data_IF_261964939924
#
_entry.id   IF_261964939924
#
_cell.length_a   1.000
_cell.length_b   1.000
_cell.length_c   1.000
_cell.angle_alpha   90.00
_cell.angle_beta   90.00
_cell.angle_gamma   90.00
#
_symmetry.space_group_name_H-M   'P 1'
#
loop_
_entity.id
_entity.type
_entity.pdbx_description
1 polymer ?
#
# COMPACT_ATOMS: atom_id res chain seq x y z
N UNK A 1 -86.11 11.44 10.56
CA UNK A 1 -87.47 10.73 10.05
C UNK A 1 -86.45 10.30 9.13
N UNK A 2 -87.19 8.85 8.92
CA UNK A 2 -86.90 7.87 7.66
C UNK A 2 -85.87 7.12 7.19
N UNK A 3 -85.81 6.01 7.75
CA UNK A 3 -85.68 4.98 7.73
C UNK A 3 -85.76 4.32 6.30
N UNK A 4 -84.99 3.63 5.36
CA UNK A 4 -84.91 2.77 4.33
C UNK A 4 -84.09 1.36 4.51
N UNK A 5 -84.30 0.33 4.55
CA UNK A 5 -83.83 -1.35 4.65
C UNK A 5 -83.65 -1.32 3.05
N UNK A 6 -82.86 -1.80 2.79
CA UNK A 6 -82.37 -3.04 2.07
C UNK A 6 -81.45 -3.93 1.98
N UNK A 7 -82.38 -5.03 2.27
CA UNK A 7 -82.03 -6.92 1.56
C UNK A 7 -80.60 -6.92 0.95
N UNK A 8 -79.95 -8.27 1.39
CA UNK A 8 -78.95 -9.05 1.37
C UNK A 8 -79.05 -10.11 -0.52
N UNK A 9 -78.03 -10.36 -0.60
CA UNK A 9 -77.70 -11.05 -1.39
C UNK A 9 -76.29 -12.08 -1.02
N UNK A 10 -76.66 -12.72 -0.71
CA UNK A 10 -75.47 -13.98 0.01
C UNK A 10 -75.05 -15.35 -1.43
N UNK A 11 -73.54 -14.67 -1.47
CA UNK A 11 -72.93 -15.56 -2.53
C UNK A 11 -72.23 -16.53 -1.95
N UNK A 12 -72.39 -17.36 -2.14
CA UNK A 12 -71.64 -18.70 -1.70
C UNK A 12 -70.15 -18.96 -2.97
N UNK A 13 -69.15 -18.46 -2.10
CA UNK A 13 -68.06 -18.68 -2.68
C UNK A 13 -67.63 -20.16 -2.37
N UNK A 14 -67.69 -21.28 -3.01
CA UNK A 14 -67.28 -22.55 -2.96
C UNK A 14 -65.33 -22.31 -2.97
N UNK A 15 -64.74 -22.08 -1.72
CA UNK A 15 -63.21 -22.33 -1.75
C UNK A 15 -62.72 -23.95 -2.13
N UNK A 16 -62.05 -24.32 -3.29
CA UNK A 16 -61.58 -25.42 -3.29
C UNK A 16 -60.47 -25.14 -3.37
N UNK A 17 -59.73 -25.52 -1.96
CA UNK A 17 -58.93 -26.22 -1.35
C UNK A 17 -57.76 -27.40 -2.16
N UNK A 18 -57.21 -26.23 -2.84
CA UNK A 18 -56.04 -27.25 -3.49
C UNK A 18 -54.88 -27.59 -2.21
N UNK A 19 -54.81 -28.53 -1.84
CA UNK A 19 -53.65 -29.15 -1.07
C UNK A 19 -52.54 -29.63 -2.11
N UNK A 20 -51.36 -28.32 -2.12
CA UNK A 20 -50.27 -28.70 -2.45
C UNK A 20 -49.46 -29.53 -1.64
N UNK A 21 -49.36 -30.89 -2.06
CA UNK A 21 -48.32 -31.79 -1.45
C UNK A 21 -46.60 -30.81 -1.27
N UNK A 22 -46.50 -30.34 -0.71
CA UNK A 22 -44.63 -29.54 -0.35
C UNK A 22 -44.36 -30.72 -0.34
N UNK A 23 -43.03 -31.36 -0.95
CA UNK A 23 -42.13 -32.62 -0.75
C UNK A 23 -40.83 -31.66 -0.66
N UNK A 24 -40.68 -31.47 0.94
CA UNK A 24 -39.85 -30.88 1.14
C UNK A 24 -38.49 -31.94 1.30
N UNK A 25 -37.76 -31.71 0.43
CA UNK A 25 -36.22 -32.41 -0.17
C UNK A 25 -35.28 -31.51 0.91
N UNK A 26 -34.89 -32.31 2.32
CA UNK A 26 -33.40 -31.59 3.19
C UNK A 26 -32.83 -32.09 2.63
N UNK A 27 -32.08 -31.23 1.73
CA UNK A 27 -30.79 -30.81 1.33
C UNK A 27 -29.81 -31.23 2.14
N UNK A 28 -29.17 -32.28 2.91
CA UNK A 28 -28.23 -32.49 4.04
C UNK A 28 -27.06 -31.55 3.13
N UNK A 29 -26.71 -30.42 3.88
CA UNK A 29 -25.42 -30.11 3.81
C UNK A 29 -24.59 -30.64 4.36
N UNK A 30 -23.70 -31.32 4.19
CA UNK A 30 -22.33 -32.67 4.99
C UNK A 30 -21.60 -30.92 4.75
N UNK A 31 -21.38 -30.43 5.97
CA UNK A 31 -20.53 -29.62 6.27
C UNK A 31 -19.39 -30.04 6.22
N UNK A 32 -17.66 -29.98 6.10
CA UNK A 32 -16.66 -30.44 6.55
C UNK A 32 -15.89 -29.88 7.28
N UNK A 33 -15.87 -30.52 8.86
CA UNK A 33 -15.32 -30.00 9.69
C UNK A 33 -14.19 -30.08 9.93
N UNK A 34 -13.76 -28.94 8.74
CA UNK A 34 -12.07 -28.97 8.88
C UNK A 34 -11.78 -27.17 9.10
N UNK A 35 -10.30 -27.17 9.73
CA UNK A 35 -10.13 -26.03 10.06
C UNK A 35 -10.24 -25.00 8.94
N UNK A 36 -10.89 -24.07 8.96
CA UNK A 36 -11.00 -22.70 8.18
C UNK A 36 -9.47 -22.57 7.60
N UNK A 37 -9.36 -23.08 6.45
CA UNK A 37 -8.14 -22.36 5.34
C UNK A 37 -8.24 -21.10 5.86
N UNK A 38 -7.24 -20.19 5.90
CA UNK A 38 -6.92 -19.08 6.12
C UNK A 38 -7.34 -18.61 4.94
N UNK A 39 -8.48 -17.32 4.65
CA UNK A 39 -8.93 -16.56 3.77
C UNK A 39 -8.12 -16.17 2.94
N UNK A 40 -8.26 -16.93 1.30
CA UNK A 40 -7.11 -16.13 0.32
C UNK A 40 -6.85 -15.10 0.28
N UNK A 41 -5.71 -14.49 0.41
CA UNK A 41 -4.85 -13.05 0.45
C UNK A 41 -5.61 -12.76 -0.68
N UNK A 42 -6.81 -11.67 -0.47
CA UNK A 42 -6.96 -10.59 -1.82
C UNK A 42 -6.55 -10.16 -2.81
N UNK A 43 -6.77 -10.46 -3.94
CA UNK A 43 -6.08 -9.79 -5.12
C UNK A 43 -5.37 -8.38 -4.44
N UNK A 44 -4.02 -8.04 -3.36
CA UNK A 44 -3.97 -6.54 -3.24
C UNK A 44 -2.83 -6.40 -1.92
N UNK A 45 -2.74 -8.03 -1.06
CA UNK A 45 -1.75 -7.65 -0.46
C UNK A 45 -0.16 -8.06 -0.85
N UNK A 46 0.45 -7.60 -0.98
CA UNK A 46 2.07 -7.81 -1.01
C UNK A 46 2.92 -8.07 -0.12
N UNK A 47 2.62 -8.32 1.01
CA UNK A 47 3.04 -8.95 2.33
C UNK A 47 2.36 -10.22 2.91
N UNK A 48 3.17 -10.96 3.57
CA UNK A 48 2.57 -12.16 4.97
C UNK A 48 2.54 -11.44 6.23
N UNK A 49 1.93 -11.65 6.97
CA UNK A 49 2.07 -11.25 8.35
C UNK A 49 3.45 -11.83 9.19
N UNK A 50 4.23 -10.72 9.52
CA UNK A 50 5.29 -11.41 10.28
C UNK A 50 4.91 -12.40 11.64
N UNK A 51 6.02 -13.35 12.19
CA UNK A 51 5.89 -13.24 14.01
C UNK A 51 5.53 -12.40 14.40
N UNK A 52 5.86 -11.49 14.71
CA UNK A 52 5.33 -9.88 15.34
C UNK A 52 4.38 -9.89 15.08
N UNK A 53 3.96 -9.25 13.97
CA UNK A 53 2.21 -9.25 13.94
C UNK A 53 1.54 -10.26 14.25
N UNK A 54 1.51 -11.28 14.25
CA UNK A 54 0.64 -12.32 14.91
C UNK A 54 0.79 -12.27 15.82
N UNK A 55 1.71 -11.70 17.12
CA UNK A 55 1.87 -11.71 18.35
C UNK A 55 1.14 -10.86 18.66
N UNK A 56 1.02 -9.56 18.14
CA UNK A 56 0.69 -8.25 18.45
C UNK A 56 -0.56 -7.99 18.06
N UNK A 57 -0.87 -8.05 16.98
CA UNK A 57 -2.61 -7.86 16.58
C UNK A 57 -3.70 -8.80 16.82
N UNK A 58 -4.55 -8.13 17.50
CA UNK A 58 -5.77 -9.08 17.39
C UNK A 58 -6.14 -9.30 16.00
N UNK A 59 -6.72 -11.02 16.38
CA UNK A 59 -6.69 -11.61 14.87
C UNK A 59 -7.82 -11.48 13.44
N UNK A 60 -8.78 -11.28 14.72
CA UNK A 60 -9.72 -10.37 13.67
C UNK A 60 -9.82 -8.83 13.21
N UNK A 61 -8.97 -7.82 14.06
CA UNK A 61 -8.13 -6.37 13.41
C UNK A 61 -7.17 -6.71 12.50
N UNK A 62 -6.35 -8.32 12.44
CA UNK A 62 -5.37 -8.81 11.34
C UNK A 62 -6.39 -9.12 10.23
N UNK A 63 -7.51 -9.56 9.99
CA UNK A 63 -8.42 -10.06 8.44
C UNK A 63 -9.11 -8.69 8.72
N UNK A 64 -8.73 -7.40 9.47
CA UNK A 64 -10.12 -6.32 9.00
C UNK A 64 -8.88 -5.00 8.21
N UNK A 65 -7.74 -5.02 8.42
CA UNK A 65 -6.54 -4.89 7.96
C UNK A 65 -6.27 -5.25 6.77
N UNK A 66 -6.18 -6.38 6.37
CA UNK A 66 -6.08 -7.17 4.87
C UNK A 66 -7.48 -6.78 4.00
N UNK A 67 -7.93 -7.03 4.52
CA UNK A 67 -9.70 -6.19 3.62
C UNK A 67 -9.80 -4.97 3.67
N UNK A 68 -9.38 -4.01 4.09
CA UNK A 68 -9.45 -2.70 4.12
C UNK A 68 -8.29 -2.17 2.91
N UNK A 69 -7.11 -2.99 3.16
CA UNK A 69 -5.88 -2.22 1.93
C UNK A 69 -6.41 -2.74 0.86
N UNK A 70 -7.30 -3.82 0.41
CA UNK A 70 -8.36 -4.58 -0.72
C UNK A 70 -8.80 -3.29 -1.51
N UNK A 71 -8.94 -1.96 -0.73
CA UNK A 71 -9.95 -1.25 -0.97
C UNK A 71 -9.17 0.00 -1.83
N UNK A 72 -7.68 -0.10 -1.78
CA UNK A 72 -6.85 1.07 -2.58
C UNK A 72 -5.41 -0.01 -2.82
N UNK A 73 -6.10 -0.20 -4.59
CA UNK A 73 -4.63 -1.45 -4.99
C UNK A 73 -3.65 -0.89 -4.96
N UNK A 74 -2.76 -1.92 -4.31
CA UNK A 74 -1.15 -1.79 -3.99
C UNK A 74 -1.05 -1.44 -2.67
N UNK A 75 -2.08 -0.56 -1.27
CA UNK A 75 -1.50 -0.33 -0.45
C UNK A 75 -1.22 -1.88 0.22
N UNK A 76 -0.21 -2.22 0.99
CA UNK A 76 -0.26 -2.98 1.71
C UNK A 76 -0.65 -2.73 3.00
N UNK A 77 -1.46 -4.13 3.80
CA UNK A 77 -2.43 -4.11 4.78
C UNK A 77 -1.46 -3.53 6.02
N UNK A 78 -0.15 -3.66 5.91
CA UNK A 78 0.91 -3.75 7.28
C UNK A 78 0.88 -2.08 7.98
N UNK A 79 0.35 -1.31 6.92
CA UNK A 79 0.32 0.13 6.86
C UNK A 79 -0.75 0.71 7.21
N UNK A 80 -1.99 -0.28 7.64
CA UNK A 80 -3.34 0.15 8.26
C UNK A 80 -3.12 -0.35 9.49
N UNK A 81 -2.40 -1.84 9.64
CA UNK A 81 -2.02 -2.20 10.86
C UNK A 81 -1.31 -1.44 12.14
N UNK A 82 0.08 -0.90 11.24
CA UNK A 82 0.68 0.02 12.03
C UNK A 82 -0.29 1.45 12.09
N UNK A 83 -1.08 2.33 11.65
CA UNK A 83 -1.37 3.41 12.22
C UNK A 83 -2.51 2.73 13.52
N UNK A 84 -3.04 1.80 13.33
CA UNK A 84 -4.09 1.33 14.24
C UNK A 84 -3.11 0.85 15.73
N UNK A 85 -2.00 0.65 15.25
CA UNK A 85 -1.34 0.38 16.55
C UNK A 85 -0.49 1.60 17.04
N UNK A 86 -0.52 2.75 16.20
CA UNK A 86 0.06 3.80 16.96
C UNK A 86 -0.68 4.41 17.56
N UNK A 87 -2.09 4.46 16.96
CA UNK A 87 -3.21 4.90 17.29
C UNK A 87 -3.70 4.90 18.66
N UNK A 88 -3.65 3.41 18.89
CA UNK A 88 -5.10 3.14 19.77
C UNK A 88 -4.58 1.42 20.44
N UNK A 89 -3.28 1.03 19.70
CA UNK A 89 -2.88 -0.10 20.29
C UNK A 89 -4.05 -1.11 19.33
N UNK A 90 -4.68 -1.20 18.16
CA UNK A 90 -5.42 -1.67 17.63
C UNK A 90 -6.85 -1.83 18.47
N UNK A 91 -7.58 -0.86 18.91
CA UNK A 91 -8.10 -0.43 19.93
C UNK A 91 -8.92 -0.99 21.02
N UNK A 92 -7.28 -1.60 22.02
CA UNK A 92 -7.24 -2.02 22.98
C UNK A 92 -6.86 -0.40 24.09
N UNK A 93 -6.30 0.37 23.27
CA UNK A 93 -6.25 1.14 24.33
C UNK A 93 -7.09 1.78 25.34
N UNK A 94 -7.02 2.17 26.52
CA UNK A 94 -8.30 2.92 27.49
C UNK A 94 -8.25 4.32 27.84
N UNK A 95 -7.99 4.93 26.49
CA UNK A 95 -7.92 6.12 26.42
C UNK A 95 -8.95 6.98 25.86
N UNK A 96 -9.37 8.35 26.36
CA UNK A 96 -10.39 9.01 25.81
C UNK A 96 -10.70 8.88 24.34
N UNK A 97 -11.74 8.95 23.61
CA UNK A 97 -12.22 8.83 22.15
C UNK A 97 -12.08 7.34 21.81
N UNK A 98 -11.46 6.12 22.29
CA UNK A 98 -10.76 4.94 21.37
C UNK A 98 -12.56 3.82 21.33
N UNK A 99 -13.05 3.94 22.37
CA UNK A 99 -14.13 3.14 22.46
C UNK A 99 -15.48 4.13 22.06
N UNK A 100 -15.56 5.31 22.70
CA UNK A 100 -16.58 6.09 22.58
C UNK A 100 -16.26 8.05 23.00
N UNK A 101 -16.87 8.40 22.57
CA UNK A 101 -16.56 10.27 22.94
C UNK A 101 -15.15 10.77 21.73
N UNK A 102 -14.70 11.33 22.47
CA UNK A 102 -13.35 11.95 21.73
C UNK A 102 -12.68 12.79 22.80
N UNK A 103 -10.91 12.46 21.40
CA UNK A 103 -9.71 12.88 22.40
C UNK A 103 -10.36 14.29 22.82
N UNK A 104 -8.60 14.80 23.20
CA UNK A 104 -8.72 16.51 23.14
C UNK A 104 -8.59 17.48 21.72
N UNK A 105 -8.40 16.01 20.87
CA UNK A 105 -8.06 16.67 19.29
C UNK A 105 -9.14 16.58 18.67
N UNK A 106 -10.05 15.80 19.49
CA UNK A 106 -11.88 15.63 18.35
C UNK A 106 -11.91 14.50 17.47
N UNK A 107 -10.47 13.58 18.04
CA UNK A 107 -9.97 12.39 17.10
C UNK A 107 -11.04 11.36 18.35
N UNK A 108 -11.74 10.26 17.38
CA UNK A 108 -12.69 9.02 17.42
C UNK A 108 -12.15 7.54 16.92
N UNK A 109 -12.47 6.99 17.80
CA UNK A 109 -12.74 5.56 16.95
C UNK A 109 -11.16 4.44 17.53
N UNK A 110 -11.23 3.42 16.78
CA UNK A 110 -9.85 2.60 16.64
C UNK A 110 -8.69 3.01 15.64
N UNK A 111 -9.18 3.71 14.98
CA UNK A 111 -8.29 4.76 14.00
C UNK A 111 -8.51 6.14 13.92
N UNK A 112 -8.79 6.94 15.25
CA UNK A 112 -9.05 8.16 15.83
C UNK A 112 -8.79 9.30 14.61
N UNK A 113 -10.24 8.74 13.89
CA UNK A 113 -10.40 9.87 13.11
C UNK A 113 -11.32 11.09 13.84
N UNK A 114 -10.79 12.18 12.70
CA UNK A 114 -11.76 13.11 12.90
C UNK A 114 -13.15 13.22 12.57
N UNK A 115 -14.64 13.85 13.42
CA UNK A 115 -15.69 13.11 12.84
C UNK A 115 -15.70 14.09 11.47
N UNK A 116 -15.12 15.32 11.00
CA UNK A 116 -15.62 15.86 9.81
C UNK A 116 -14.21 14.67 8.78
N UNK A 117 -13.56 14.66 9.16
CA UNK A 117 -12.68 13.60 8.37
C UNK A 117 -13.41 12.17 7.60
N UNK A 118 -13.89 11.51 8.80
CA UNK A 118 -14.24 10.84 8.50
C UNK A 118 -15.59 10.44 7.56
N UNK A 119 -16.62 11.37 8.15
CA UNK A 119 -17.81 11.85 6.77
C UNK A 119 -17.43 12.27 5.57
N UNK A 120 -16.86 13.09 5.58
CA UNK A 120 -15.89 13.05 3.79
C UNK A 120 -15.46 12.17 3.33
N UNK A 121 -14.99 11.02 4.14
CA UNK A 121 -14.79 9.81 3.31
C UNK A 121 -15.90 8.75 3.13
N UNK A 122 -16.50 8.99 3.64
CA UNK A 122 -18.25 8.00 3.62
C UNK A 122 -19.13 8.68 2.81
N UNK A 123 -18.76 9.99 2.58
CA UNK A 123 -19.72 10.49 1.49
C UNK A 123 -18.72 10.15 -0.13
N UNK A 124 -18.01 9.92 -0.04
CA UNK A 124 -17.20 9.77 -1.18
C UNK A 124 -17.00 8.28 -1.55
N UNK A 125 -16.73 7.86 -0.55
CA UNK A 125 -16.77 6.12 -0.59
C UNK A 125 -17.90 5.25 -0.48
N UNK A 126 -18.34 4.45 -0.94
CA UNK A 126 -19.37 3.64 -0.34
C UNK A 126 -18.66 2.47 0.54
N UNK A 127 -19.03 2.61 1.65
CA UNK A 127 -18.12 1.18 2.77
C UNK A 127 -18.65 0.16 2.08
N UNK A 128 -17.89 -1.33 2.46
CA UNK A 128 -17.87 -2.63 2.37
C UNK A 128 -19.24 -3.17 3.28
N UNK A 129 -19.57 -4.15 3.30
CA UNK A 129 -20.24 -4.67 4.14
C UNK A 129 -19.75 -5.49 5.36
N UNK A 130 -20.39 -5.09 6.45
CA UNK A 130 -19.93 -5.60 7.70
C UNK A 130 -19.65 -4.34 8.36
N UNK A 131 -20.27 -3.18 8.67
CA UNK A 131 -19.47 -2.36 9.23
C UNK A 131 -20.59 -2.16 9.69
N UNK A 132 -20.95 -0.77 10.68
CA UNK A 132 -22.26 -0.01 11.48
C UNK A 132 -23.33 0.44 10.49
N UNK A 133 -24.55 0.64 10.64
CA UNK A 133 -25.33 0.85 9.67
C UNK A 133 -26.01 2.55 10.73
N UNK A 134 -26.41 3.56 10.41
CA UNK A 134 -25.26 4.40 9.08
C UNK A 134 -23.71 3.71 9.51
N UNK A 135 -22.80 4.34 9.10
CA UNK A 135 -21.40 3.85 9.47
C UNK A 135 -21.02 4.91 10.64
N UNK A 136 -19.78 4.22 10.95
CA UNK A 136 -19.26 4.84 12.49
C UNK A 136 -18.03 4.93 12.93
N UNK A 137 -17.21 5.95 13.11
CA UNK A 137 -15.80 5.78 13.28
C UNK A 137 -15.44 5.15 14.13
N UNK A 138 -16.02 4.53 14.86
CA UNK A 138 -16.13 3.56 16.36
C UNK A 138 -16.38 1.95 15.81
N UNK A 139 -17.11 1.79 14.89
CA UNK A 139 -17.04 0.66 14.07
C UNK A 139 -15.48 0.25 13.84
N UNK A 140 -15.07 -1.08 13.97
CA UNK A 140 -13.27 -1.25 13.87
C UNK A 140 -13.35 -0.97 11.80
N UNK A 141 -14.04 -1.95 11.16
CA UNK A 141 -14.67 -2.16 9.97
C UNK A 141 -14.44 -1.00 9.13
N UNK A 142 -15.60 -0.36 9.57
CA UNK A 142 -15.84 1.44 9.40
C UNK A 142 -14.59 1.41 9.43
N UNK A 143 -14.01 1.89 10.21
CA UNK A 143 -12.94 2.66 10.21
C UNK A 143 -11.51 2.39 9.31
N UNK A 144 -11.82 1.03 9.73
CA UNK A 144 -10.61 0.99 8.85
C UNK A 144 -10.62 0.67 7.39
N UNK A 145 -11.54 0.46 6.95
CA UNK A 145 -12.06 1.25 5.12
C UNK A 145 -11.62 2.32 5.38
N UNK A 146 -12.25 3.37 6.13
CA UNK A 146 -11.98 4.36 5.55
C UNK A 146 -10.86 5.29 5.69
N UNK A 147 -9.59 4.49 6.46
CA UNK A 147 -8.56 5.17 6.99
C UNK A 147 -7.85 4.04 5.42
N UNK A 148 -8.05 3.05 4.72
CA UNK A 148 -7.80 2.34 2.99
C UNK A 148 -8.29 3.88 2.28
N UNK A 149 -9.67 4.17 2.08
CA UNK A 149 -9.91 5.35 1.18
C UNK A 149 -9.05 6.67 1.21
N UNK A 150 -8.90 7.45 2.92
CA UNK A 150 -8.43 8.31 3.21
C UNK A 150 -6.86 8.46 2.55
N UNK A 151 -6.24 7.20 2.82
CA UNK A 151 -4.45 7.27 2.39
C UNK A 151 -4.51 6.98 0.65
N UNK A 152 -5.68 5.98 0.42
CA UNK A 152 -5.83 6.11 -1.42
C UNK A 152 -5.94 7.38 -2.04
N UNK A 153 -6.72 8.40 -1.47
CA UNK A 153 -7.31 9.90 -1.39
C UNK A 153 -5.57 10.79 -1.66
N UNK A 154 -5.42 10.47 -0.64
CA UNK A 154 -4.29 11.19 -0.11
C UNK A 154 -2.38 10.68 -0.72
N UNK A 155 -2.79 9.51 -1.72
CA UNK A 155 -1.35 9.76 -2.95
C UNK A 155 -0.99 8.23 -2.54
N UNK A 156 -1.55 7.19 -1.58
CA UNK A 156 -1.39 5.89 -1.62
C UNK A 156 -1.77 4.92 -3.08
N UNK A 157 -0.71 3.86 -3.23
CA UNK A 157 0.86 3.48 -2.65
C UNK A 157 1.96 4.28 -3.32
N UNK A 158 1.51 5.16 -4.90
CA UNK A 158 2.46 6.17 -5.34
C UNK A 158 3.62 7.19 -4.42
N UNK A 159 2.70 7.58 -3.22
CA UNK A 159 3.37 8.92 -2.50
C UNK A 159 3.04 8.01 -1.01
N UNK A 160 3.48 7.26 -0.43
CA UNK A 160 2.96 6.83 1.22
C UNK A 160 3.40 7.54 2.08
N UNK A 161 4.89 8.36 1.86
CA UNK A 161 5.29 9.64 2.85
C UNK A 161 3.87 10.69 2.82
N UNK A 162 3.97 10.66 1.72
CA UNK A 162 2.51 12.11 1.56
C UNK A 162 0.98 11.37 1.89
N UNK A 163 0.65 10.26 1.71
CA UNK A 163 -0.82 9.87 2.32
C UNK A 163 -0.63 9.23 4.24
N UNK A 164 0.61 9.28 4.68
CA UNK A 164 0.51 8.98 5.77
C UNK A 164 0.83 10.72 6.26
N UNK A 165 1.57 11.54 6.22
CA UNK A 165 2.08 12.72 6.42
C UNK A 165 0.03 13.65 6.32
N UNK A 166 -0.59 13.25 5.71
CA UNK A 166 -1.96 13.90 5.56
C UNK A 166 -2.79 12.92 6.55
N UNK A 167 -2.71 12.02 7.04
CA UNK A 167 -3.01 11.37 8.16
C UNK A 167 -2.83 12.16 9.79
N UNK A 168 -1.53 12.05 9.31
CA UNK A 168 -1.11 13.32 10.89
C UNK A 168 0.50 13.84 10.38
N UNK A 169 0.10 15.30 10.36
CA UNK A 169 0.75 16.50 10.45
C UNK A 169 2.69 16.51 10.59
N UNK A 170 3.03 15.03 10.65
CA UNK A 170 4.07 15.55 11.60
C UNK A 170 5.26 14.18 10.86
N UNK A 171 6.64 14.24 10.27
CA UNK A 171 7.34 13.49 10.31
C UNK A 171 7.92 12.32 10.96
N UNK A 172 7.80 12.72 12.44
CA UNK A 172 8.03 11.26 13.16
C UNK A 172 6.79 10.75 13.05
N UNK A 173 5.42 10.96 12.65
CA UNK A 173 4.88 9.99 12.41
C UNK A 173 4.99 9.00 11.73
N UNK A 174 5.18 9.79 10.20
CA UNK A 174 5.09 8.98 9.57
C UNK A 174 6.64 7.86 9.75
N UNK A 175 7.00 8.30 10.21
CA UNK A 175 8.37 7.30 10.28
C UNK A 175 8.39 6.46 11.26
N UNK A 176 7.24 6.37 12.16
CA UNK A 176 6.47 5.93 13.10
C UNK A 176 5.90 4.50 12.78
N UNK A 177 4.91 4.92 11.96
CA UNK A 177 3.74 4.00 10.75
C UNK A 177 4.93 3.06 10.08
N UNK A 178 5.61 3.76 9.01
CA UNK A 178 6.66 2.74 8.04
C UNK A 178 7.14 1.74 8.75
N UNK A 179 8.14 2.51 10.18
CA UNK A 179 8.85 1.74 10.87
C UNK A 179 8.16 0.26 11.52
N UNK A 180 7.24 0.78 11.95
CA UNK A 180 5.97 -0.21 12.28
C UNK A 180 5.62 -1.12 11.56
N UNK A 181 5.05 -0.65 10.24
CA UNK A 181 4.36 -1.29 9.12
C UNK A 181 5.48 -2.42 8.43
N UNK A 182 6.93 -1.95 8.21
CA UNK A 182 8.03 -2.89 8.19
C UNK A 182 7.95 -4.78 9.40
N UNK A 183 8.01 -3.48 10.44
CA UNK A 183 7.92 -5.23 11.56
C UNK A 183 7.07 -5.94 11.25
N UNK A 184 5.78 -5.23 10.75
CA UNK A 184 4.93 -6.02 10.32
C UNK A 184 4.63 -7.15 9.37
N UNK A 185 5.37 -6.34 8.62
CA UNK A 185 5.06 -7.28 7.22
C UNK A 185 6.36 -8.14 7.04
N UNK A 186 6.17 -9.30 6.40
CA UNK A 186 7.01 -10.48 5.95
C UNK A 186 7.17 -10.24 4.24
N UNK A 187 7.35 -9.99 3.48
CA UNK A 187 7.43 -9.84 1.84
C UNK A 187 7.69 -11.61 1.95
N UNK A 188 6.30 -11.47 1.02
CA UNK A 188 5.93 -12.78 0.34
C UNK A 188 7.47 -13.24 -1.05
N UNK A 189 8.00 -14.43 -0.05
CA UNK A 189 9.19 -15.27 -0.69
C UNK A 189 9.45 -14.71 -2.07
N UNK A 190 10.21 -14.20 -2.56
CA UNK A 190 10.30 -13.65 -3.91
C UNK A 190 10.04 -15.03 -5.22
N UNK A 191 8.36 -14.84 -5.19
CA UNK A 191 8.69 -15.59 -7.04
C UNK A 191 9.21 -15.09 -7.88
N UNK A 192 10.19 -16.03 -7.92
CA UNK A 192 11.25 -15.67 -9.53
C UNK A 192 10.93 -14.53 -9.99
N UNK A 193 11.60 -13.57 -9.59
CA UNK A 193 11.28 -12.08 -10.51
C UNK A 193 11.64 -12.94 -11.99
N UNK A 194 11.01 -12.52 -13.10
CA UNK A 194 11.97 -12.98 -14.16
C UNK A 194 12.18 -12.00 -14.49
N UNK A 195 13.38 -10.86 -13.90
CA UNK A 195 14.18 -10.07 -14.31
C UNK A 195 15.10 -10.30 -13.96
N UNK A 196 16.06 -11.79 -13.93
CA UNK A 196 17.36 -12.26 -13.28
C UNK A 196 17.82 -12.39 -14.79
N UNK A 197 17.03 -11.90 -16.53
CA UNK A 197 17.72 -11.99 -17.54
C UNK A 197 17.95 -10.57 -17.90
N UNK A 198 17.63 -9.80 -17.68
CA UNK A 198 17.68 -8.41 -17.86
C UNK A 198 18.90 -7.76 -17.20
N UNK A 199 19.26 -8.48 -15.74
CA UNK A 199 20.97 -8.43 -15.45
C UNK A 199 21.49 -9.25 -15.93
N UNK A 200 21.47 -9.90 -16.83
CA UNK A 200 22.61 -10.67 -17.33
C UNK A 200 23.02 -10.16 -18.48
N UNK A 201 22.04 -9.37 -19.02
CA UNK A 201 22.45 -8.35 -20.49
C UNK A 201 22.44 -6.89 -20.40
N UNK A 202 23.53 -6.84 -19.23
CA UNK A 202 23.56 -5.16 -18.83
C UNK A 202 25.02 -5.03 -19.82
N UNK A 203 24.76 -3.50 -20.60
CA UNK A 203 25.59 -3.41 -21.60
C UNK A 203 25.71 -1.77 -21.31
N UNK A 204 26.89 -1.51 -20.07
CA UNK A 204 26.93 -0.13 -19.70
C UNK A 204 28.27 0.31 -19.90
N UNK A 205 28.43 1.90 -19.53
CA UNK A 205 30.13 1.87 -19.43
C UNK A 205 30.59 1.46 -18.11
N UNK A 206 32.60 1.04 -18.02
CA UNK A 206 32.31 0.24 -16.70
C UNK A 206 31.96 0.26 -15.43
N UNK A 207 32.11 1.80 -14.82
CA UNK A 207 30.90 2.37 -13.67
C UNK A 207 30.26 1.95 -13.48
N UNK A 208 29.07 2.31 -14.78
CA UNK A 208 27.61 2.32 -14.46
C UNK A 208 27.68 0.59 -14.36
N UNK A 209 28.11 -0.54 -14.65
CA UNK A 209 28.06 -1.69 -15.20
C UNK A 209 28.61 -2.09 -13.52
N UNK A 210 29.23 -1.64 -12.49
CA UNK A 210 29.39 -1.86 -11.20
C UNK A 210 28.23 -1.56 -10.45
N UNK A 211 27.80 -0.17 -11.12
CA UNK A 211 26.36 -0.07 -9.93
C UNK A 211 25.34 -0.85 -10.30
N UNK A 212 25.10 -1.22 -11.50
CA UNK A 212 24.05 -1.93 -12.39
C UNK A 212 24.25 -3.11 -11.40
N UNK A 213 25.29 -3.79 -11.50
CA UNK A 213 25.60 -5.19 -10.99
C UNK A 213 24.94 -4.80 -9.44
N UNK A 214 25.57 -4.24 -8.46
CA UNK A 214 25.35 -4.13 -7.08
C UNK A 214 24.11 -3.95 -7.20
N UNK A 215 22.73 -3.21 -7.63
CA UNK A 215 21.50 -2.89 -7.41
C UNK A 215 20.99 -4.42 -8.25
N UNK A 216 21.42 -5.28 -9.16
CA UNK A 216 20.69 -6.55 -9.56
C UNK A 216 21.01 -7.63 -8.35
N UNK A 217 22.35 -7.42 -7.53
CA UNK A 217 22.88 -8.42 -6.70
C UNK A 217 21.71 -8.34 -5.47
N UNK A 218 21.15 -6.82 -4.96
CA UNK A 218 19.62 -6.64 -4.86
C UNK A 218 18.69 -7.03 -4.64
N UNK A 219 18.25 -7.88 -6.12
CA UNK A 219 16.77 -7.91 -6.44
C UNK A 219 15.90 -9.22 -5.26
N UNK A 220 15.00 -9.18 -5.34
CA UNK A 220 14.11 -9.75 -3.74
C UNK A 220 14.49 -9.53 -2.38
N UNK A 221 15.68 -8.01 -2.25
CA UNK A 221 15.72 -8.06 -0.82
C UNK A 221 14.15 -7.11 -0.69
N UNK A 222 13.88 -6.84 0.71
CA UNK A 222 12.74 -5.84 1.15
C UNK A 222 13.05 -4.39 1.07
N UNK A 223 11.62 -4.13 0.76
CA UNK A 223 11.85 -2.42 0.85
C UNK A 223 11.50 -2.20 2.47
N UNK A 224 12.83 -1.69 2.76
CA UNK A 224 12.55 -1.07 4.97
C UNK A 224 12.61 0.45 4.26
N UNK A 225 11.52 1.56 4.86
CA UNK A 225 11.82 2.90 5.17
C UNK A 225 13.42 3.02 6.01
N UNK A 226 14.11 3.71 5.49
CA UNK A 226 14.76 4.85 5.44
C UNK A 226 16.21 3.88 5.85
N UNK A 227 16.02 2.27 4.96
CA UNK A 227 17.23 1.22 4.90
C UNK A 227 18.25 1.56 3.84
N UNK A 228 19.18 1.35 4.39
CA UNK A 228 20.34 1.21 3.93
C UNK A 228 21.31 0.26 3.57
N UNK A 229 20.46 -1.10 3.57
CA UNK A 229 21.11 -2.61 3.21
C UNK A 229 20.52 -3.33 4.08
N UNK A 230 21.39 -4.44 3.99
CA UNK A 230 21.12 -6.10 4.80
C UNK A 230 21.23 -5.93 6.47
N UNK A 231 21.95 -5.00 7.14
CA UNK A 231 21.58 -4.67 8.09
C UNK A 231 20.85 -4.16 8.97
N UNK A 232 20.03 -3.35 8.02
CA UNK A 232 19.11 -2.48 8.39
C UNK A 232 17.50 -3.61 8.06
N UNK A 233 17.57 -4.70 7.73
CA UNK A 233 16.30 -5.21 7.02
C UNK A 233 16.19 -5.41 5.69
N UNK A 234 16.73 -4.26 5.25
CA UNK A 234 16.22 -4.15 3.65
C UNK A 234 16.65 -2.46 2.88
N UNK A 235 15.92 -2.02 1.88
CA UNK A 235 16.46 -0.95 1.10
C UNK A 235 15.24 -0.27 1.71
N UNK A 236 15.41 1.43 1.22
CA UNK A 236 14.75 2.45 0.34
C UNK A 236 15.38 3.33 -0.97
N UNK A 237 14.25 3.56 -1.43
CA UNK A 237 14.85 3.57 -3.08
C UNK A 237 16.04 4.50 -2.94
N UNK A 238 16.77 5.60 -2.10
CA UNK A 238 17.51 6.30 -2.18
C UNK A 238 18.90 5.52 -1.53
N UNK A 239 18.74 4.86 -0.65
CA UNK A 239 19.68 4.17 0.36
C UNK A 239 20.20 3.20 -1.02
N UNK A 240 19.11 2.25 -1.65
CA UNK A 240 19.81 1.10 -2.97
C UNK A 240 20.67 2.17 -3.65
N UNK A 241 20.28 3.15 -4.49
CA UNK A 241 21.01 3.94 -5.33
C UNK A 241 22.54 4.65 -4.49
N UNK A 242 22.23 5.35 -3.13
CA UNK A 242 23.40 5.58 -2.57
C UNK A 242 24.36 4.42 -2.18
N UNK A 243 24.08 3.33 -2.19
CA UNK A 243 25.09 2.46 -1.81
C UNK A 243 25.66 1.40 -3.31
N UNK A 244 24.65 1.80 -4.18
CA UNK A 244 24.96 0.81 -5.57
C UNK A 244 26.25 2.31 -6.32
N UNK A 245 26.28 3.20 -5.88
CA UNK A 245 27.07 4.24 -6.20
C UNK A 245 28.23 4.28 -5.60
N UNK A 246 28.17 4.17 -4.06
CA UNK A 246 29.67 4.28 -3.60
C UNK A 246 30.77 2.88 -3.63
N UNK A 247 29.70 1.93 -4.34
CA UNK A 247 30.82 0.91 -5.16
C UNK A 247 31.52 1.71 -5.94
N UNK A 248 31.70 2.65 -6.83
CA UNK A 248 32.44 3.20 -7.65
C UNK A 248 32.54 4.61 -7.12
N UNK A 249 32.62 4.47 -5.59
CA UNK A 249 33.50 5.61 -5.22
C UNK A 249 32.88 6.98 -5.20
N UNK A 250 31.42 7.37 -5.93
CA UNK A 250 30.32 8.47 -5.94
C UNK A 250 29.91 8.27 -4.70
N UNK A 251 29.56 9.60 -3.68
CA UNK A 251 28.99 9.54 -2.88
C UNK A 251 27.90 10.47 -3.18
N UNK A 252 26.59 9.74 -2.86
CA UNK A 252 25.02 10.40 -2.67
C UNK A 252 24.71 10.87 -1.78
N UNK A 253 23.43 11.92 -1.49
CA UNK A 253 23.14 12.02 -0.51
C UNK A 253 21.95 10.73 -0.09
N UNK A 254 21.51 11.32 0.96
CA UNK A 254 20.60 10.30 1.53
C UNK A 254 18.98 10.18 0.61
N UNK A 255 18.75 11.43 0.57
CA UNK A 255 17.41 10.97 0.39
C UNK A 255 17.43 11.52 -0.98
N UNK A 256 16.22 11.18 -1.49
CA UNK A 256 15.59 11.29 -3.42
C UNK A 256 16.28 12.63 -3.98
N UNK A 257 15.51 13.61 -3.38
CA UNK A 257 15.45 14.67 -3.24
C UNK A 257 16.66 15.20 -3.55
N UNK A 258 17.60 15.10 -2.45
CA UNK A 258 19.02 16.02 -2.61
C UNK A 258 19.64 15.05 -3.35
N UNK A 259 19.55 13.88 -3.50
CA UNK A 259 20.12 13.28 -4.96
C UNK A 259 20.16 13.92 -6.23
N UNK A 260 18.98 14.55 -7.10
CA UNK A 260 18.53 14.77 -8.02
C UNK A 260 19.64 16.03 -7.67
N UNK A 261 19.28 17.20 -6.85
CA UNK A 261 20.05 18.63 -7.09
C UNK A 261 21.41 18.25 -6.57
N UNK A 262 22.35 17.21 -6.12
CA UNK A 262 23.55 16.86 -6.01
C UNK A 262 24.32 16.54 -7.32
N UNK A 263 23.69 15.87 -8.58
CA UNK A 263 24.13 14.96 -9.57
C UNK A 263 23.38 15.97 -10.80
N UNK A 264 24.24 15.93 -12.02
CA UNK A 264 24.23 16.71 -13.16
C UNK A 264 22.41 16.26 -13.91
N UNK A 265 21.83 17.14 -13.93
CA UNK A 265 20.73 16.58 -15.00
C UNK A 265 20.63 16.29 -16.52
N UNK A 266 20.05 15.30 -16.99
CA UNK A 266 20.37 14.69 -18.45
C UNK A 266 19.37 15.16 -19.09
N UNK A 267 19.06 15.21 -20.57
CA UNK A 267 17.24 15.10 -21.44
C UNK A 267 17.35 13.32 -21.31
N UNK A 268 16.15 13.03 -21.36
CA UNK A 268 15.71 12.00 -21.41
C UNK A 268 15.91 11.07 -22.74
N UNK A 269 15.83 11.68 -23.76
CA UNK A 269 16.76 11.07 -25.09
C UNK A 269 18.23 11.03 -24.91
N UNK A 270 19.01 11.28 -23.89
CA UNK A 270 20.41 10.96 -23.17
C UNK A 270 20.21 10.53 -22.57
N UNK A 271 18.98 9.43 -21.81
CA UNK A 271 19.48 8.52 -20.69
C UNK A 271 20.26 7.25 -21.19
N UNK A 272 20.75 6.80 -20.61
CA UNK A 272 21.92 5.63 -20.26
C UNK A 272 22.30 5.09 -18.97
N UNK A 273 22.35 3.24 -19.66
CA UNK A 273 22.15 2.72 -18.21
C UNK A 273 23.11 2.82 -16.97
N UNK A 274 22.96 3.06 -15.65
CA UNK A 274 23.09 3.48 -14.65
C UNK A 274 22.84 5.19 -14.21
N UNK A 275 22.28 5.52 -15.41
CA UNK A 275 21.64 6.98 -14.77
C UNK A 275 20.27 6.64 -13.90
N UNK A 276 20.36 8.45 -13.19
CA UNK A 276 18.65 7.94 -11.96
C UNK A 276 17.70 8.74 -12.40
N UNK A 277 16.87 8.47 -12.38
CA UNK A 277 15.43 8.44 -12.99
C UNK A 277 14.85 8.58 -11.19
N UNK A 278 14.08 10.08 -11.27
CA UNK A 278 13.64 10.56 -10.27
C UNK A 278 11.94 11.04 -10.37
N UNK A 279 11.05 10.61 -10.12
CA UNK A 279 9.79 10.88 -9.47
C UNK A 279 8.80 11.78 -8.29
N UNK A 280 8.13 12.68 -8.69
CA UNK A 280 7.60 13.57 -7.89
C UNK A 280 7.18 14.64 -8.13
N UNK A 281 7.37 15.93 -7.45
CA UNK A 281 7.65 17.36 -7.64
C UNK A 281 8.77 17.66 -7.32
N UNK A 282 8.75 19.35 -8.05
CA UNK A 282 9.89 20.39 -7.43
C UNK A 282 10.60 20.50 -6.69
N UNK A 283 9.11 19.96 -5.30
CA UNK A 283 9.44 20.59 -3.72
C UNK A 283 9.70 18.97 -3.02
N UNK A 284 9.49 17.61 -3.74
CA UNK A 284 9.23 16.49 -2.96
C UNK A 284 9.52 15.66 -4.20
N UNK A 285 10.70 15.23 -4.19
CA UNK A 285 11.35 14.37 -5.04
C UNK A 285 11.10 12.91 -4.27
N UNK A 286 9.82 12.35 -4.06
CA UNK A 286 9.50 10.99 -3.06
C UNK A 286 10.56 9.64 -3.26
N UNK A 287 11.01 9.55 -4.74
CA UNK A 287 11.06 8.38 -5.42
C UNK A 287 12.13 8.47 -6.35
N UNK A 288 13.01 7.43 -6.61
CA UNK A 288 14.57 7.16 -7.27
C UNK A 288 14.55 5.57 -7.85
N UNK A 289 15.26 5.76 -8.87
CA UNK A 289 15.67 4.20 -9.71
C UNK A 289 17.13 4.32 -10.24
N UNK A 290 17.48 3.15 -10.56
CA UNK A 290 18.70 3.43 -11.35
C UNK A 290 18.07 2.95 -12.68
N UNK A 291 18.13 3.94 -13.65
CA UNK A 291 17.91 3.40 -15.23
C UNK A 291 19.01 2.14 -15.95
N UNK A 292 18.33 0.75 -16.06
CA UNK A 292 19.03 -0.08 -16.57
C UNK A 292 19.30 -0.38 -17.75
N UNK A 293 17.93 0.44 -18.99
CA UNK A 293 18.42 0.26 -20.40
C UNK A 293 16.83 -0.70 -20.60
N UNK A 294 16.50 -0.37 -21.87
CA UNK A 294 15.56 -0.89 -22.66
C UNK A 294 13.87 -0.47 -22.36
N UNK A 295 14.14 0.89 -21.19
CA UNK A 295 12.98 1.27 -20.86
C UNK A 295 12.56 0.95 -19.61
N UNK A 296 13.71 -0.01 -18.86
CA UNK A 296 13.98 -0.53 -17.23
C UNK A 296 14.46 0.26 -16.31
N UNK A 297 14.15 -0.12 -15.13
CA UNK A 297 14.69 0.35 -13.68
C UNK A 297 15.26 -0.52 -13.00
N UNK A 298 15.63 -0.53 -11.82
CA UNK A 298 16.34 -1.22 -10.65
C UNK A 298 15.88 -0.07 -9.54
N UNK A 299 14.70 -0.69 -8.95
CA UNK A 299 13.99 -0.13 -7.55
C UNK A 299 14.29 -0.84 -6.51
N UNK A 300 13.88 0.13 -5.07
CA UNK A 300 13.26 -0.42 -4.15
C UNK A 300 11.89 0.18 -3.62
N UNK A 301 10.78 -0.03 -4.14
CA UNK A 301 9.45 0.80 -4.97
C UNK A 301 8.64 1.53 -3.60
N UNK A 302 8.22 0.42 -2.76
CA UNK A 302 7.63 1.12 -1.66
C UNK A 302 7.28 -0.63 -0.47
N UNK A 303 6.51 0.18 0.61
CA UNK A 303 5.90 -1.35 1.40
C UNK A 303 5.29 -2.22 0.70
N UNK A 304 5.58 -3.72 0.96
CA UNK A 304 5.26 -5.00 0.71
C UNK A 304 5.91 -5.27 -0.50
N UNK A 305 6.74 -4.08 -0.93
CA UNK A 305 7.36 -4.68 -2.69
C UNK A 305 8.63 -5.08 -2.39
N UNK A 306 9.50 -5.67 -2.97
CA UNK A 306 11.14 -6.05 -2.78
C UNK A 306 11.71 -5.52 -3.74
N UNK A 307 12.93 -5.19 -3.27
CA UNK A 307 13.95 -5.05 -4.56
C UNK A 307 13.28 -5.21 -6.25
N UNK A 308 13.31 -4.67 -7.48
CA UNK A 308 12.80 -5.14 -8.10
C UNK A 308 13.07 -4.54 -9.72
N UNK A 309 13.24 -5.21 -10.65
CA UNK A 309 13.15 -4.68 -11.98
C UNK A 309 11.53 -4.03 -12.40
N UNK A 310 11.44 -2.79 -13.04
CA UNK A 310 10.14 -2.44 -13.65
C UNK A 310 10.16 -1.37 -14.58
N UNK A 311 9.50 -1.21 -15.23
CA UNK A 311 9.73 -0.12 -16.24
C UNK A 311 9.78 1.22 -15.80
N UNK A 312 10.84 2.19 -15.85
CA UNK A 312 10.90 3.61 -15.69
C UNK A 312 9.36 4.82 -15.97
N UNK A 313 9.09 3.92 -17.04
CA UNK A 313 7.33 5.16 -16.86
C UNK A 313 6.10 3.98 -17.30
N UNK A 314 5.39 4.90 -16.44
CA UNK A 314 4.14 4.17 -16.66
C UNK A 314 2.94 5.31 -16.23
N UNK A 315 1.67 5.27 -16.69
CA UNK A 315 0.34 6.23 -16.97
C UNK A 315 0.18 6.35 -15.67
N UNK A 316 0.41 7.83 -15.04
CA UNK A 316 0.67 8.84 -13.68
C UNK A 316 1.66 8.31 -13.01
N UNK A 317 2.72 7.85 -13.22
CA UNK A 317 4.28 7.94 -12.83
C UNK A 317 4.52 9.45 -12.03
N UNK A 318 4.05 10.17 -12.37
CA UNK A 318 4.81 11.63 -11.90
C UNK A 318 6.15 11.81 -11.98
N UNK A 319 6.77 11.13 -13.07
CA UNK A 319 8.28 11.00 -13.50
C UNK A 319 8.85 12.80 -13.34
N UNK A 320 9.52 13.08 -13.29
CA UNK A 320 10.27 14.17 -12.85
C UNK A 320 11.36 14.90 -13.55
N UNK A 321 12.45 13.59 -13.57
CA UNK A 321 13.51 13.76 -14.69
C UNK A 321 14.66 12.76 -14.84
N UNK A 322 15.76 12.91 -15.10
CA UNK A 322 17.08 11.92 -14.99
C UNK A 322 18.37 12.85 -14.12
N UNK A 323 19.13 12.31 -13.89
CA UNK A 323 20.61 12.73 -13.71
C UNK A 323 21.45 12.09 -14.45
N UNK A 324 23.01 12.35 -14.12
CA UNK A 324 24.16 11.23 -14.32
C UNK A 324 24.74 11.86 -13.28
N UNK A 325 25.28 10.32 -12.35
CA UNK A 325 26.31 11.03 -11.04
C UNK A 325 27.69 10.37 -11.55
N UNK A 326 27.66 9.80 -12.40
CA UNK A 326 29.11 9.77 -13.12
C UNK A 326 29.42 10.32 -13.99
N UNK A 327 30.57 10.62 -13.86
CA UNK A 327 31.51 11.91 -14.86
C UNK A 327 31.17 11.05 -16.32
N UNK A 328 30.47 11.79 -17.29
CA UNK A 328 30.90 11.62 -18.74
C UNK A 328 32.34 11.34 -18.97
N UNK A 329 32.67 10.45 -19.37
CA UNK A 329 34.56 10.16 -19.89
C UNK A 329 34.43 11.04 -21.12
N UNK A 330 35.67 11.80 -21.38
CA UNK A 330 35.72 12.04 -22.34
C UNK A 330 35.70 11.09 -23.21
N UNK A 331 35.34 11.83 -24.51
CA UNK A 331 35.34 10.99 -25.62
C UNK A 331 36.78 11.47 -26.19
N UNK A 332 37.17 10.11 -26.12
CA UNK A 332 38.54 10.39 -26.44
C UNK A 332 38.61 10.80 -27.77
N UNK A 333 39.43 12.15 -28.38
CA UNK A 333 39.16 12.75 -29.54
C UNK A 333 40.06 12.17 -30.38
N UNK A 334 39.31 11.60 -31.83
CA UNK A 334 39.76 11.39 -33.02
C UNK A 334 40.94 12.37 -32.95
N UNK A 335 42.33 11.95 -33.14
CA UNK A 335 43.09 12.57 -33.39
C UNK A 335 43.28 12.42 -35.04
N UNK A 336 42.75 13.83 -35.97
CA UNK A 336 43.48 13.33 -37.14
C UNK A 336 44.83 13.70 -37.46
#
# INVERSE_FOLDING_TARGET
MLKALAAGCATVVFTVVVIASVVTTVVVFDHPTGPLAPPSAGSGSTSAPSPDAVADIPPEMLVLYQRGAGVCPGLDWSVLAAIGKIETDHGRARLPGVASGENFAGAGGPMQFLAPTFEQVISRHAMPPGGASPPSRYNASDAVHAAAYYLCDSGAPADMYRAIWTYNNADWYVRQVLGQASRYATPLSPQQHSGSGDCAAIHAAPAAEVVLRFACDQLGMPYVWGGNGPADGGWDCSGLTKAAYAAVGVTLPRVAHDQYHATTPIPDDQLQPGDLVFYGTTTNLHHVGIYLGAGKMINAPTFGQPVQIANYRWDGDQYFGATRPLPTSPVAGSND
#
